data_IF_467048942381
#
_entry.id   IF_467048942381
#
_cell.length_a   1.000
_cell.length_b   1.000
_cell.length_c   1.000
_cell.angle_alpha   90.00
_cell.angle_beta   90.00
_cell.angle_gamma   90.00
#
_symmetry.space_group_name_H-M   'P 1'
#
loop_
_entity.id
_entity.type
_entity.pdbx_description
1 polymer ?
#
# COMPACT_ATOMS: atom_id res chain seq x y z
N UNK A 1 -12.25 -10.49 -16.86
CA UNK A 1 -12.91 -9.60 -16.93
C UNK A 1 -12.40 -8.49 -15.72
N UNK A 2 -11.94 -6.99 -15.56
CA UNK A 2 -11.59 -6.20 -14.91
C UNK A 2 -12.68 -6.17 -13.65
N UNK A 3 -11.87 -6.65 -12.37
CA UNK A 3 -12.98 -6.57 -11.38
C UNK A 3 -12.66 -5.08 -10.94
N UNK A 4 -13.60 -4.42 -10.20
CA UNK A 4 -13.79 -3.28 -9.39
C UNK A 4 -13.94 -3.45 -7.95
N UNK A 5 -12.76 -3.26 -7.35
CA UNK A 5 -13.63 -2.17 -6.03
C UNK A 5 -13.60 -1.42 -5.69
N UNK A 6 -15.28 -1.75 -5.39
CA UNK A 6 -16.16 -0.55 -4.88
C UNK A 6 -15.92 0.06 -3.13
N UNK A 7 -15.92 1.40 -3.06
CA UNK A 7 -16.34 1.62 -1.29
C UNK A 7 -17.16 1.26 -0.76
N UNK A 8 -17.13 0.79 0.56
CA UNK A 8 -18.06 -0.05 1.48
C UNK A 8 -19.60 0.64 1.22
N UNK A 9 -19.59 2.25 1.11
CA UNK A 9 -20.84 3.11 1.24
C UNK A 9 -21.55 2.67 -0.09
N UNK A 10 -20.66 2.53 -1.28
CA UNK A 10 -21.28 2.29 -2.21
C UNK A 10 -21.63 0.85 -2.29
N UNK A 11 -21.37 0.16 -1.77
CA UNK A 11 -21.83 -1.27 -1.89
C UNK A 11 -23.26 -1.51 -0.86
N UNK A 12 -22.96 -0.83 0.16
CA UNK A 12 -24.60 -0.75 0.91
C UNK A 12 -25.40 -0.02 0.28
N UNK A 13 -24.87 0.62 -0.60
CA UNK A 13 -26.17 1.28 -1.84
C UNK A 13 -26.78 0.55 -2.59
N UNK A 14 -26.26 -0.25 -3.00
CA UNK A 14 -26.48 -1.13 -3.80
C UNK A 14 -27.03 -2.47 -3.30
N UNK A 15 -26.81 -2.88 -1.86
CA UNK A 15 -27.68 -3.35 -1.46
C UNK A 15 -28.86 -3.16 -0.90
N UNK A 16 -29.22 -1.61 -0.75
CA UNK A 16 -30.42 -1.25 -0.37
C UNK A 16 -31.59 -0.69 -1.59
N UNK A 17 -30.60 -1.39 -3.04
CA UNK A 17 -31.30 -1.67 -3.97
C UNK A 17 -31.96 -2.31 -3.90
N UNK A 18 -30.93 -3.57 -3.49
CA UNK A 18 -31.75 -4.59 -3.94
C UNK A 18 -33.39 -4.70 -2.92
N UNK A 19 -33.76 -4.30 -1.67
CA UNK A 19 -34.52 -4.13 -0.80
C UNK A 19 -35.69 -3.18 -1.40
N UNK A 20 -35.77 -2.83 -2.96
CA UNK A 20 -36.40 -2.40 -3.57
C UNK A 20 -36.83 -2.96 -4.57
N UNK A 21 -38.39 -2.87 -4.76
CA UNK A 21 -39.89 -3.45 -5.34
C UNK A 21 -39.52 -3.24 -6.80
N UNK A 22 -39.03 -1.54 -6.94
CA UNK A 22 -38.75 -1.16 -8.05
C UNK A 22 -37.97 -1.82 -9.45
N UNK A 23 -37.01 -2.40 -8.88
CA UNK A 23 -35.94 -2.93 -9.30
C UNK A 23 -35.96 -4.47 -10.53
N UNK A 24 -35.57 -4.21 -11.25
CA UNK A 24 -35.94 -5.66 -12.40
C UNK A 24 -35.32 -6.67 -11.32
N UNK A 25 -35.77 -7.85 -11.59
CA UNK A 25 -35.51 -8.64 -10.76
C UNK A 25 -33.83 -9.80 -11.46
N UNK A 26 -33.56 -9.29 -12.50
CA UNK A 26 -32.21 -9.83 -13.37
C UNK A 26 -31.23 -9.00 -12.37
N UNK A 27 -31.18 -7.47 -11.88
CA UNK A 27 -30.19 -6.31 -11.46
C UNK A 27 -30.34 -6.83 -9.94
N UNK A 28 -31.65 -7.38 -9.39
CA UNK A 28 -31.64 -7.89 -8.18
C UNK A 28 -30.46 -8.98 -7.95
N UNK A 29 -30.67 -9.75 -8.78
CA UNK A 29 -30.33 -11.50 -9.06
C UNK A 29 -28.58 -11.15 -9.58
N UNK A 30 -27.95 -9.85 -9.84
CA UNK A 30 -26.66 -9.80 -10.32
C UNK A 30 -26.10 -9.22 -9.00
N UNK A 31 -26.84 -8.08 -8.31
CA UNK A 31 -26.35 -7.46 -7.19
C UNK A 31 -26.09 -8.52 -6.39
N UNK A 32 -27.15 -9.66 -5.85
CA UNK A 32 -26.58 -10.89 -4.89
C UNK A 32 -25.86 -12.14 -5.27
N UNK A 33 -25.52 -11.82 -6.71
CA UNK A 33 -24.89 -12.93 -6.69
C UNK A 33 -23.39 -12.46 -6.86
N UNK A 34 -23.36 -11.20 -7.04
CA UNK A 34 -22.06 -11.14 -8.05
C UNK A 34 -21.36 -9.45 -6.70
N UNK A 35 -22.04 -9.28 -5.92
CA UNK A 35 -21.51 -8.45 -5.06
C UNK A 35 -20.78 -9.01 -3.99
N UNK A 36 -19.62 -9.28 -3.83
CA UNK A 36 -18.63 -9.93 -3.18
C UNK A 36 -17.65 -9.05 -1.96
N UNK A 37 -18.22 -8.76 -0.54
CA UNK A 37 -17.81 -7.91 -0.03
C UNK A 37 -16.34 -8.51 0.39
N UNK A 38 -15.14 -8.04 0.72
CA UNK A 38 -14.09 -8.67 1.33
C UNK A 38 -13.60 -7.47 2.45
N UNK A 39 -13.21 -8.21 3.23
CA UNK A 39 -12.14 -7.61 4.34
C UNK A 39 -11.34 -7.22 3.70
N UNK A 40 -10.82 -6.07 4.22
CA UNK A 40 -9.31 -5.59 3.57
C UNK A 40 -8.15 -6.28 4.50
N UNK A 41 -7.69 -7.74 4.95
CA UNK A 41 -6.88 -7.84 5.39
C UNK A 41 -5.98 -7.39 4.32
N UNK A 42 -4.75 -6.18 4.63
CA UNK A 42 -3.65 -5.85 4.40
C UNK A 42 -3.29 -4.13 4.69
N UNK A 43 -4.46 -3.83 5.46
CA UNK A 43 -4.37 -2.12 6.02
C UNK A 43 -3.78 -2.48 6.98
N UNK A 44 -3.01 -1.47 7.64
CA UNK A 44 -1.81 -1.02 8.78
C UNK A 44 -3.28 -1.83 10.07
N UNK A 45 -2.88 -2.35 10.68
CA UNK A 45 -3.93 -2.81 11.98
C UNK A 45 -4.59 -1.46 13.08
N UNK A 46 -4.39 -0.28 12.54
CA UNK A 46 -4.46 0.67 13.64
C UNK A 46 -5.62 1.77 13.27
N UNK A 47 -6.53 1.57 11.79
CA UNK A 47 -7.87 2.70 11.85
C UNK A 47 -9.22 1.47 11.70
N UNK A 48 -10.11 1.32 12.46
CA UNK A 48 -11.45 0.20 12.73
C UNK A 48 -12.05 1.47 11.44
N UNK A 49 -11.87 2.72 11.18
CA UNK A 49 -12.84 3.75 10.52
C UNK A 49 -12.65 3.22 8.68
N UNK A 50 -10.83 2.80 8.78
CA UNK A 50 -10.39 2.59 7.53
C UNK A 50 -10.73 0.96 7.14
N UNK A 51 -11.01 0.49 8.40
CA UNK A 51 -11.98 -1.08 7.89
C UNK A 51 -13.22 -1.14 6.94
N UNK A 52 -13.85 0.11 6.27
CA UNK A 52 -14.71 -0.13 5.28
C UNK A 52 -14.39 -1.66 4.49
N UNK A 53 -15.45 -2.22 4.61
CA UNK A 53 -15.52 -3.60 3.91
C UNK A 53 -15.54 -2.92 2.12
N UNK A 54 -14.79 -3.00 1.42
CA UNK A 54 -14.79 -2.84 0.31
C UNK A 54 -15.81 -4.19 -0.15
N UNK A 55 -16.27 -3.89 -1.56
CA UNK A 55 -16.85 -4.78 -2.46
C UNK A 55 -16.43 -5.03 -3.74
N UNK A 56 -16.06 -6.35 -4.02
CA UNK A 56 -15.62 -6.82 -5.49
C UNK A 56 -16.91 -6.76 -6.23
N UNK A 57 -16.63 -6.10 -7.29
CA UNK A 57 -18.26 -5.67 -8.54
C UNK A 57 -17.52 -5.58 -9.57
N UNK A 58 -17.96 -6.43 -10.66
CA UNK A 58 -17.86 -6.41 -11.90
C UNK A 58 -18.38 -5.21 -12.87
N UNK A 59 -17.62 -4.64 -13.60
CA UNK A 59 -17.69 -3.36 -14.26
C UNK A 59 -19.55 -4.10 -14.90
N UNK A 60 -19.49 -4.75 -15.58
CA UNK A 60 -21.04 -5.48 -16.32
C UNK A 60 -22.44 -4.96 -15.39
N UNK A 61 -21.53 -5.20 -14.18
CA UNK A 61 -23.45 -4.94 -13.39
C UNK A 61 -22.90 -3.75 -13.00
N UNK A 62 -22.26 -3.12 -12.62
CA UNK A 62 -22.11 -1.41 -12.74
C UNK A 62 -23.06 -0.61 -13.38
N UNK A 63 -22.69 -0.97 -14.92
CA UNK A 63 -23.40 -0.65 -16.32
C UNK A 63 -24.74 -1.24 -16.16
N UNK A 64 -25.63 -2.28 -15.64
CA UNK A 64 -26.59 -2.73 -16.03
C UNK A 64 -27.73 -1.65 -14.60
N UNK A 65 -26.93 -1.75 -13.21
CA UNK A 65 -27.62 -0.41 -12.87
C UNK A 65 -27.95 0.86 -13.12
N UNK A 66 -26.27 1.49 -13.77
CA UNK A 66 -27.01 2.55 -14.72
C UNK A 66 -27.58 2.80 -15.43
N UNK A 67 -27.93 1.26 -16.56
CA UNK A 67 -29.22 1.85 -17.56
C UNK A 67 -30.37 1.95 -16.85
N UNK A 68 -30.80 0.84 -15.58
CA UNK A 68 -31.65 1.09 -15.07
C UNK A 68 -32.05 2.07 -14.64
N UNK A 69 -30.88 2.67 -14.00
CA UNK A 69 -31.19 4.36 -13.10
C UNK A 69 -31.51 5.62 -14.40
N UNK A 70 -30.77 5.15 -15.55
CA UNK A 70 -31.29 6.12 -16.44
C UNK A 70 -32.19 6.43 -16.90
N UNK A 71 -33.18 5.27 -17.25
CA UNK A 71 -34.45 5.42 -17.44
C UNK A 71 -35.14 5.95 -16.51
N UNK A 72 -35.06 6.40 -15.07
CA UNK A 72 -35.67 6.70 -13.70
C UNK A 72 -35.23 7.59 -13.51
N UNK A 73 -34.30 8.50 -13.87
CA UNK A 73 -33.65 9.88 -13.84
C UNK A 73 -33.25 9.43 -12.45
N UNK A 74 -32.18 9.17 -11.74
CA UNK A 74 -32.02 8.70 -10.41
C UNK A 74 -30.26 8.79 -10.84
N UNK A 75 -30.09 10.07 -10.17
CA UNK A 75 -28.60 10.50 -10.16
C UNK A 75 -27.66 9.88 -9.46
N UNK A 76 -28.33 9.46 -8.14
CA UNK A 76 -27.58 8.72 -6.99
C UNK A 76 -26.86 7.20 -7.55
N UNK A 77 -27.43 6.61 -8.76
CA UNK A 77 -27.06 5.66 -9.05
C UNK A 77 -26.76 5.72 -10.43
N UNK A 78 -26.23 6.63 -11.04
CA UNK A 78 -25.47 7.28 -12.66
C UNK A 78 -24.36 5.88 -12.41
N UNK A 79 -23.32 6.10 -13.49
CA UNK A 79 -22.41 4.88 -13.85
C UNK A 79 -21.30 6.29 -13.32
N UNK A 80 -21.59 7.33 -13.11
CA UNK A 80 -20.54 8.38 -12.42
C UNK A 80 -20.62 8.30 -10.97
N UNK A 81 -21.62 8.35 -10.28
CA UNK A 81 -21.62 8.16 -8.48
C UNK A 81 -20.89 7.05 -8.28
N UNK A 82 -21.46 6.01 -9.07
CA UNK A 82 -21.36 4.65 -8.66
C UNK A 82 -20.16 3.85 -8.98
N UNK A 83 -19.27 4.66 -10.09
CA UNK A 83 -17.68 4.78 -10.13
C UNK A 83 -16.75 5.61 -9.07
N UNK A 84 -17.32 6.16 -8.98
CA UNK A 84 -16.67 7.39 -7.59
C UNK A 84 -16.09 6.94 -6.57
N UNK A 85 -14.38 6.58 -6.41
CA UNK A 85 -13.80 5.86 -5.68
C UNK A 85 -13.57 5.10 -5.64
N UNK A 86 -14.19 4.18 -6.99
CA UNK A 86 -13.89 2.76 -7.71
C UNK A 86 -12.12 2.81 -7.98
N UNK A 87 -11.87 1.57 -7.41
CA UNK A 87 -10.41 1.21 -7.60
C UNK A 87 -10.42 -0.20 -8.69
N UNK A 88 -9.81 -0.08 -9.91
CA UNK A 88 -9.40 -1.28 -10.57
C UNK A 88 -8.74 -1.96 -10.34
N UNK A 89 -8.73 -3.08 -9.52
CA UNK A 89 -7.66 -4.39 -9.64
C UNK A 89 -7.68 -5.09 -10.55
N UNK A 90 -6.58 -5.15 -11.41
CA UNK A 90 -5.82 -6.65 -12.09
C UNK A 90 -5.74 -7.23 -11.04
N UNK A 91 -6.27 -8.50 -11.50
CA UNK A 91 -5.74 -9.54 -10.58
C UNK A 91 -4.55 -9.90 -11.78
N UNK A 92 -3.70 -9.49 -11.63
CA UNK A 92 -2.27 -10.37 -12.09
C UNK A 92 -1.87 -11.50 -11.47
N UNK A 93 -2.13 -12.70 -12.15
CA UNK A 93 -1.70 -14.20 -11.68
C UNK A 93 0.15 -13.53 -12.42
N UNK A 94 0.58 -13.02 -11.88
CA UNK A 94 2.32 -12.90 -11.60
C UNK A 94 2.44 -13.91 -11.19
N UNK A 95 2.53 -15.22 -12.04
CA UNK A 95 3.39 -16.23 -11.71
C UNK A 95 4.81 -15.73 -11.28
N UNK A 96 5.00 -16.26 -9.99
CA UNK A 96 6.26 -15.64 -9.11
C UNK A 96 7.73 -16.29 -10.53
N UNK A 97 8.68 -14.99 -10.97
CA UNK A 97 9.07 -15.98 -12.02
C UNK A 97 10.45 -16.13 -11.27
N UNK A 98 10.46 -17.46 -11.70
CA UNK A 98 11.69 -18.36 -11.14
C UNK A 98 13.46 -17.50 -11.26
N UNK A 99 13.20 -16.75 -11.63
CA UNK A 99 14.72 -16.23 -11.73
C UNK A 99 14.53 -15.21 -10.23
N UNK A 100 13.29 -14.79 -9.67
CA UNK A 100 13.03 -13.92 -8.39
C UNK A 100 13.47 -15.07 -7.48
N UNK A 101 12.65 -16.37 -7.59
CA UNK A 101 13.54 -17.18 -6.29
C UNK A 101 14.67 -17.59 -6.05
N UNK A 102 15.52 -17.77 -7.95
CA UNK A 102 16.89 -17.60 -7.48
C UNK A 102 17.81 -16.87 -6.87
N UNK A 103 16.99 -15.41 -7.20
CA UNK A 103 17.76 -14.45 -7.03
C UNK A 103 17.49 -14.25 -4.86
N UNK A 104 16.18 -15.14 -4.57
CA UNK A 104 16.38 -14.12 -2.92
C UNK A 104 17.18 -15.71 -2.70
N UNK A 105 17.37 -17.18 -3.18
CA UNK A 105 17.96 -17.74 -2.50
C UNK A 105 19.54 -17.66 -2.68
N UNK A 106 20.23 -16.38 -3.58
CA UNK A 106 21.41 -15.98 -3.44
C UNK A 106 21.56 -15.45 -2.49
N UNK A 107 20.57 -14.31 -2.27
CA UNK A 107 20.62 -12.72 -1.30
C UNK A 107 20.79 -13.45 0.35
N UNK A 108 19.34 -15.01 0.49
CA UNK A 108 20.08 -15.96 1.57
C UNK A 108 21.35 -16.20 2.36
N UNK A 109 21.77 -17.23 0.79
CA UNK A 109 22.87 -17.67 1.09
C UNK A 109 24.03 -16.47 1.29
N UNK A 110 23.94 -15.38 0.62
CA UNK A 110 24.79 -14.58 1.20
C UNK A 110 24.95 -13.72 2.53
N UNK A 111 23.68 -13.92 2.85
CA UNK A 111 23.18 -13.30 4.76
C UNK A 111 23.74 -13.94 5.14
N UNK A 112 24.11 -15.53 5.35
CA UNK A 112 24.23 -16.69 5.69
C UNK A 112 25.73 -16.31 5.46
N UNK A 113 26.08 -16.59 4.71
CA UNK A 113 27.73 -16.91 4.61
C UNK A 113 28.60 -15.05 5.78
N UNK A 114 28.05 -13.71 5.76
CA UNK A 114 28.09 -13.09 6.32
C UNK A 114 28.04 -12.85 7.42
N UNK A 115 27.18 -13.51 8.44
CA UNK A 115 26.72 -14.43 9.40
C UNK A 115 27.42 -15.49 10.02
N UNK A 116 28.33 -16.26 9.52
CA UNK A 116 28.90 -17.01 9.58
C UNK A 116 30.47 -16.46 9.83
N UNK A 117 30.46 -15.54 8.70
CA UNK A 117 32.02 -15.07 8.62
C UNK A 117 32.05 -13.77 10.16
N UNK A 118 30.90 -13.40 10.55
CA UNK A 118 30.78 -13.02 12.09
C UNK A 118 30.82 -13.55 13.25
N UNK A 119 30.28 -14.90 12.97
CA UNK A 119 30.44 -15.88 14.24
C UNK A 119 31.77 -16.62 14.17
N UNK A 120 32.22 -16.54 13.07
CA UNK A 120 33.82 -17.14 13.18
C UNK A 120 35.26 -16.59 12.82
N UNK A 121 34.87 -14.94 12.78
CA UNK A 121 35.44 -13.84 13.22
C UNK A 121 36.41 -14.52 14.28
N UNK A 122 37.66 -14.56 14.16
CA UNK A 122 38.35 -14.85 15.50
C UNK A 122 37.95 -13.95 16.36
N UNK A 123 37.64 -14.14 17.98
CA UNK A 123 37.39 -12.95 18.73
C UNK A 123 39.17 -12.59 19.02
N UNK A 124 39.81 -11.53 18.56
CA UNK A 124 41.07 -11.28 18.73
C UNK A 124 40.84 -10.91 20.26
N UNK A 125 41.45 -11.73 20.98
CA UNK A 125 41.27 -10.76 22.58
C UNK A 125 41.60 -9.07 22.28
N UNK A 126 41.70 -8.51 22.66
CA UNK A 126 42.32 -6.99 22.56
C UNK A 126 44.04 -7.00 23.07
N UNK A 127 44.47 -7.96 22.02
CA UNK A 127 45.95 -7.85 22.49
C UNK A 127 46.74 -6.67 23.49
N UNK A 128 47.29 -7.30 24.88
CA UNK A 128 47.68 -6.00 25.72
C UNK A 128 48.99 -5.73 25.09
N UNK A 129 48.95 -4.76 24.12
CA UNK A 129 49.73 -3.82 23.37
C UNK A 129 49.86 -3.27 24.53
N UNK A 130 51.20 -3.49 25.65
CA UNK A 130 51.58 -2.41 25.97
C UNK A 130 51.57 -0.59 26.27
N UNK A 131 50.84 -0.04 27.43
CA UNK A 131 51.21 1.58 27.31
C UNK A 131 52.02 2.09 26.08
N UNK A 132 51.35 2.10 25.53
CA UNK A 132 51.34 3.18 24.20
C UNK A 132 50.81 4.21 23.70
N UNK A 133 50.91 5.47 23.39
CA UNK A 133 49.79 6.71 23.20
C UNK A 133 49.25 6.55 21.78
N UNK A 134 48.91 5.26 21.00
CA UNK A 134 48.11 5.02 20.19
C UNK A 134 46.43 5.04 20.29
N UNK A 135 46.15 4.89 21.70
CA UNK A 135 44.67 5.26 21.74
C UNK A 135 44.25 6.63 21.54
N UNK A 136 44.94 7.65 21.18
CA UNK A 136 44.52 8.96 20.88
C UNK A 136 44.16 8.98 19.18
N UNK A 137 44.97 8.49 18.25
CA UNK A 137 45.09 8.30 17.01
C UNK A 137 44.24 7.73 16.43
N UNK A 138 43.77 6.42 17.16
CA UNK A 138 42.48 5.16 16.79
C UNK A 138 41.23 6.10 17.15
N UNK A 139 41.11 6.28 17.82
CA UNK A 139 39.54 7.26 19.00
C UNK A 139 39.32 8.69 17.93
N UNK A 140 40.78 9.04 17.49
CA UNK A 140 40.60 10.51 16.37
C UNK A 140 39.95 10.23 15.13
N UNK A 141 40.42 8.88 14.59
CA UNK A 141 39.99 8.21 13.03
C UNK A 141 38.90 7.70 13.77
N UNK A 142 38.06 7.16 14.98
CA UNK A 142 36.73 6.98 15.03
C UNK A 142 35.37 7.59 15.13
N UNK A 143 36.25 8.74 15.67
CA UNK A 143 35.51 10.16 15.47
C UNK A 143 35.54 10.56 14.44
N UNK A 144 36.52 10.75 13.50
CA UNK A 144 36.72 10.66 12.28
C UNK A 144 35.25 10.41 11.08
N UNK A 145 35.25 9.13 11.33
CA UNK A 145 34.13 8.37 10.77
C UNK A 145 32.93 8.59 11.69
N UNK A 146 32.97 8.64 12.41
CA UNK A 146 31.62 9.35 13.12
C UNK A 146 31.23 10.51 12.98
N UNK A 147 31.94 11.11 12.24
CA UNK A 147 31.55 12.93 11.76
C UNK A 147 30.80 11.89 10.53
N UNK A 148 31.92 11.47 9.72
CA UNK A 148 31.27 11.36 8.40
C UNK A 148 29.85 10.62 7.96
N UNK A 149 30.01 9.60 8.97
CA UNK A 149 28.75 9.14 9.46
C UNK A 149 27.99 9.57 9.57
N UNK A 150 27.46 11.09 10.58
CA UNK A 150 26.00 12.21 10.96
C UNK A 150 26.35 12.73 10.19
N UNK A 151 27.15 13.36 8.76
CA UNK A 151 27.24 14.14 8.07
C UNK A 151 25.77 13.96 6.66
N UNK A 152 26.33 12.78 6.24
CA UNK A 152 25.29 11.82 5.61
C UNK A 152 23.78 11.49 5.98
N UNK A 153 23.72 11.30 7.36
CA UNK A 153 22.05 11.36 8.04
C UNK A 153 21.63 12.61 8.08
N UNK A 154 22.34 13.91 8.38
CA UNK A 154 21.74 15.28 8.11
C UNK A 154 21.40 15.44 6.46
N UNK A 155 22.12 14.54 5.33
CA UNK A 155 21.73 15.50 4.48
C UNK A 155 20.70 13.93 4.07
N UNK A 156 20.34 13.38 4.24
CA UNK A 156 19.27 12.27 3.96
C UNK A 156 17.84 12.76 4.89
N UNK A 157 17.96 13.46 5.86
CA UNK A 157 17.13 13.89 6.52
C UNK A 157 16.73 15.23 6.22
N UNK A 158 17.23 16.19 5.59
CA UNK A 158 16.99 17.29 4.81
C UNK A 158 15.88 16.68 3.53
N UNK A 159 16.76 15.83 2.80
CA UNK A 159 15.80 15.22 1.60
C UNK A 159 14.65 14.55 1.95
N UNK A 160 14.57 13.98 2.88
CA UNK A 160 13.11 13.64 3.34
C UNK A 160 12.26 14.37 3.92
N UNK A 161 12.64 15.16 4.70
CA UNK A 161 11.90 16.18 4.73
C UNK A 161 11.09 17.51 4.09
N UNK A 162 12.23 17.52 2.56
CA UNK A 162 12.16 18.57 2.11
C UNK A 162 10.73 17.62 0.92
N UNK A 163 11.20 16.02 0.79
CA UNK A 163 10.09 15.50 -0.16
C UNK A 163 8.82 14.86 0.59
N UNK A 164 8.74 15.07 2.09
CA UNK A 164 7.68 14.87 2.98
C UNK A 164 6.87 16.21 3.04
N UNK A 165 7.18 17.36 2.84
CA UNK A 165 6.46 18.49 2.58
C UNK A 165 6.41 18.86 1.51
N UNK A 166 6.48 18.23 0.42
CA UNK A 166 6.13 18.00 -0.97
C UNK A 166 4.92 17.38 -1.02
N UNK A 167 4.80 16.01 -0.28
CA UNK A 167 3.79 15.28 -0.30
C UNK A 167 2.70 15.78 0.50
N UNK A 168 3.09 16.41 1.82
CA UNK A 168 2.16 16.75 2.60
C UNK A 168 1.27 17.87 2.07
N UNK A 169 2.13 18.97 1.44
CA UNK A 169 1.57 19.55 0.35
C UNK A 169 0.58 19.36 -0.90
N UNK A 170 0.83 18.12 -1.44
CA UNK A 170 0.11 17.45 -2.56
C UNK A 170 -0.80 17.08 -1.92
N UNK A 171 -1.36 16.28 -0.63
CA UNK A 171 -2.64 15.31 -0.19
C UNK A 171 -2.95 16.96 0.34
N UNK A 172 -2.67 17.58 1.33
CA UNK A 172 -3.78 18.88 1.05
C UNK A 172 -4.44 19.65 0.20
N UNK A 173 -3.36 19.69 -0.93
CA UNK A 173 -3.98 20.33 -2.10
C UNK A 173 -4.88 19.64 -3.05
N UNK A 174 -4.83 18.58 -3.07
CA UNK A 174 -5.40 17.03 -4.00
C UNK A 174 -6.71 16.87 -2.47
N UNK A 175 -6.69 17.21 -1.65
CA UNK A 175 -8.15 17.29 -0.96
C UNK A 175 -8.86 19.02 -0.62
N UNK A 176 -8.38 19.78 -0.76
CA UNK A 176 -8.83 20.79 -1.06
C UNK A 176 -9.63 21.50 -2.70
N UNK A 177 -9.09 21.08 -3.89
CA UNK A 177 -10.03 20.85 -5.05
C UNK A 177 -11.13 20.39 -4.88
N UNK A 178 -12.08 20.09 -3.91
CA UNK A 178 -13.22 19.96 -4.20
C UNK A 178 -13.86 21.26 -4.15
N UNK A 179 -13.87 22.08 -5.64
CA UNK A 179 -14.87 23.24 -5.99
C UNK A 179 -15.49 22.66 -7.52
N UNK A 180 -16.12 21.96 -7.27
CA UNK A 180 -17.45 21.50 -8.36
C UNK A 180 -18.59 21.83 -7.94
N UNK A 181 -19.49 22.43 -8.85
CA UNK A 181 -20.18 22.41 -8.14
C UNK A 181 -21.47 21.09 -8.02
#
# INVERSE_FOLDING_TARGET
MPLLVVPGATAARLERLCAREDVPDSVRQAVQAQLMRIPLSGGMPADPALAAVDARVPHTLLVQVAQWAYVRDEPVYMLASLLQGARVVYVDILTQPKELDESLEAIRRAQEESEYERMTAPCVPPRATTLRPARTEAAREEHAAWREARSQIGAMINVVLSMGAVATAVWWGAHGHNTLW
#
